data_IF_391467533500
#
_entry.id   IF_391467533500
#
_cell.length_a   1.000
_cell.length_b   1.000
_cell.length_c   1.000
_cell.angle_alpha   90.00
_cell.angle_beta   90.00
_cell.angle_gamma   90.00
#
_symmetry.space_group_name_H-M   'P 1'
#
loop_
_entity.id
_entity.type
_entity.pdbx_description
1 polymer ?
#
# COMPACT_ATOMS: atom_id res chain seq x y z
N UNK A 1 3.71 -20.06 3.88
CA UNK A 1 4.25 -19.78 5.30
C UNK A 1 4.02 -18.00 4.84
N UNK A 2 3.61 -17.35 6.32
CA UNK A 2 3.13 -16.08 5.95
C UNK A 2 4.76 -15.60 6.00
N UNK A 3 4.47 -14.43 5.39
CA UNK A 3 6.05 -13.31 4.58
C UNK A 3 5.41 -11.82 4.52
N UNK A 4 6.31 -11.20 4.56
CA UNK A 4 5.93 -9.85 4.10
C UNK A 4 7.31 -9.38 3.49
N UNK A 5 7.13 -8.43 2.18
CA UNK A 5 8.02 -8.20 2.08
C UNK A 5 8.15 -6.33 1.70
N UNK A 6 9.25 -5.76 2.38
CA UNK A 6 9.49 -4.09 2.89
C UNK A 6 10.49 -3.68 2.09
N UNK A 7 10.42 -2.73 1.54
CA UNK A 7 11.67 -2.20 0.42
C UNK A 7 12.07 -3.47 -0.27
N UNK A 8 11.59 -4.62 -0.93
CA UNK A 8 12.15 -5.35 -1.88
C UNK A 8 12.95 -6.11 -1.60
N UNK A 9 12.98 -6.29 0.09
CA UNK A 9 13.76 -7.39 1.35
C UNK A 9 12.40 -7.93 1.77
N UNK A 10 12.79 -9.61 1.89
CA UNK A 10 11.55 -10.20 2.29
C UNK A 10 12.38 -10.42 3.72
N UNK A 11 10.92 -11.04 4.89
CA UNK A 11 11.12 -10.76 6.38
C UNK A 11 11.98 -12.26 6.77
N UNK A 12 11.78 -13.36 5.62
CA UNK A 12 12.89 -14.64 5.80
C UNK A 12 14.02 -14.42 5.82
N UNK A 13 14.85 -13.14 5.11
CA UNK A 13 16.00 -12.58 5.14
C UNK A 13 16.80 -12.50 6.19
N UNK A 14 15.94 -11.80 7.14
CA UNK A 14 16.16 -11.73 8.44
C UNK A 14 16.18 -12.70 9.23
N UNK A 15 15.25 -14.03 8.99
CA UNK A 15 14.60 -14.99 9.80
C UNK A 15 13.52 -14.86 10.65
N UNK A 16 13.13 -13.85 10.28
CA UNK A 16 11.48 -13.45 11.08
C UNK A 16 10.45 -14.49 10.55
N UNK A 17 9.82 -15.06 11.71
CA UNK A 17 8.61 -15.81 11.47
C UNK A 17 7.35 -14.93 11.96
N UNK A 18 6.34 -14.84 11.41
CA UNK A 18 5.13 -14.69 11.09
C UNK A 18 4.31 -14.77 12.03
N UNK A 19 3.82 -14.60 13.30
CA UNK A 19 2.60 -15.57 14.05
C UNK A 19 1.16 -14.71 13.59
N UNK A 20 0.97 -13.79 13.71
CA UNK A 20 -0.25 -12.88 13.00
C UNK A 20 0.20 -12.08 11.53
N UNK A 21 -0.86 -11.87 11.06
CA UNK A 21 -0.84 -10.81 9.82
C UNK A 21 -2.00 -10.23 10.05
N UNK A 22 -1.86 -9.11 9.54
CA UNK A 22 -3.01 -8.07 9.34
C UNK A 22 -4.09 -8.46 8.79
N UNK A 23 -5.43 -8.30 8.80
CA UNK A 23 -6.31 -8.66 7.60
C UNK A 23 -6.44 -7.66 6.45
N UNK A 24 -6.53 -8.11 5.32
CA UNK A 24 -7.18 -7.08 3.88
C UNK A 24 -7.82 -5.66 4.94
N UNK A 25 -7.02 -4.51 4.93
CA UNK A 25 -7.76 -3.49 5.21
C UNK A 25 -8.04 -2.23 4.46
N UNK A 26 -8.84 -1.81 4.35
CA UNK A 26 -8.69 0.09 4.11
C UNK A 26 -9.09 1.23 4.83
N UNK A 27 -8.47 2.32 4.69
CA UNK A 27 -8.79 3.44 5.05
C UNK A 27 -10.01 4.02 5.38
N UNK A 28 -10.65 4.34 6.21
CA UNK A 28 -11.98 4.43 6.92
C UNK A 28 -12.31 5.93 5.99
N UNK A 29 -13.77 6.35 5.36
CA UNK A 29 -13.93 6.98 4.84
C UNK A 29 -14.46 8.38 5.97
N UNK A 30 -13.79 9.47 6.11
CA UNK A 30 -14.00 10.69 6.68
C UNK A 30 -15.53 11.07 6.90
N UNK A 31 -16.34 10.88 7.77
CA UNK A 31 -17.53 11.55 7.77
C UNK A 31 -18.06 12.97 9.12
N UNK A 32 -18.43 14.32 8.32
CA UNK A 32 -18.44 15.44 8.47
C UNK A 32 -20.01 15.38 9.37
N UNK A 33 -20.03 15.35 10.33
CA UNK A 33 -21.86 15.43 11.76
C UNK A 33 -21.56 16.65 11.15
N UNK A 34 -22.74 17.69 11.46
CA UNK A 34 -23.61 18.85 11.28
C UNK A 34 -24.57 19.18 12.17
N UNK A 35 -24.52 19.56 13.11
CA UNK A 35 -25.56 19.60 14.21
C UNK A 35 -26.29 20.98 13.52
N UNK A 36 -27.25 20.84 13.59
CA UNK A 36 -28.27 22.28 13.01
C UNK A 36 -29.32 22.10 14.46
N UNK A 37 -29.44 23.58 15.10
CA UNK A 37 -30.29 23.64 16.02
C UNK A 37 -31.64 23.78 15.64
N UNK A 38 -32.30 23.32 17.09
CA UNK A 38 -33.51 22.86 16.40
C UNK A 38 -34.28 21.82 15.33
N UNK A 39 -33.07 21.26 14.90
CA UNK A 39 -33.41 19.68 13.87
C UNK A 39 -33.08 18.35 14.84
N UNK A 40 -33.97 17.68 14.93
CA UNK A 40 -33.87 16.21 15.85
C UNK A 40 -32.43 15.35 15.02
N UNK A 41 -32.12 15.69 13.64
CA UNK A 41 -31.09 14.73 13.38
C UNK A 41 -30.05 15.76 13.06
N UNK A 42 -28.82 15.09 12.74
CA UNK A 42 -27.74 15.53 12.21
C UNK A 42 -27.97 15.14 11.39
N UNK A 43 -26.82 16.62 10.37
CA UNK A 43 -26.71 16.31 8.24
C UNK A 43 -25.34 16.28 8.63
N UNK A 44 -25.28 14.65 7.74
CA UNK A 44 -23.96 13.77 7.84
C UNK A 44 -23.30 13.66 6.08
N UNK A 45 -22.19 14.76 5.90
CA UNK A 45 -21.83 14.93 5.00
C UNK A 45 -20.71 13.97 4.95
N UNK A 46 -20.36 12.95 3.86
CA UNK A 46 -18.92 12.50 3.39
C UNK A 46 -18.42 13.02 2.92
N UNK A 47 -16.76 13.16 3.35
CA UNK A 47 -15.81 13.97 2.73
C UNK A 47 -14.72 12.55 1.92
N UNK A 48 -14.48 13.57 0.70
CA UNK A 48 -13.94 12.20 0.20
C UNK A 48 -12.18 12.18 0.40
N UNK A 49 -12.34 12.28 1.96
CA UNK A 49 -10.76 11.74 2.91
C UNK A 49 -10.87 10.18 3.68
N UNK A 50 -9.93 9.91 3.26
CA UNK A 50 -9.97 8.29 3.89
C UNK A 50 -8.73 8.58 4.46
N UNK A 51 -8.71 7.51 5.67
CA UNK A 51 -8.07 7.83 6.70
C UNK A 51 -6.67 6.96 6.52
N UNK A 52 -5.50 7.26 6.99
CA UNK A 52 -4.56 6.04 6.84
C UNK A 52 -4.69 4.56 7.56
N UNK A 53 -4.16 3.35 6.54
CA UNK A 53 -4.54 1.99 7.66
C UNK A 53 -3.35 1.42 8.17
N UNK A 54 -3.84 0.71 9.33
CA UNK A 54 -2.97 0.70 10.33
C UNK A 54 -2.42 -1.32 10.19
N UNK A 55 -1.37 -1.55 9.55
CA UNK A 55 -1.10 -2.82 9.97
C UNK A 55 -0.31 -3.05 10.81
N UNK A 56 -0.75 -4.47 11.35
CA UNK A 56 0.10 -5.21 12.66
C UNK A 56 0.60 -6.18 12.22
N UNK A 57 1.53 -6.83 12.58
CA UNK A 57 2.74 -7.78 12.14
C UNK A 57 2.98 -8.53 13.65
N UNK A 58 2.77 -9.52 13.80
CA UNK A 58 2.90 -10.00 15.31
C UNK A 58 4.66 -11.43 14.78
N UNK A 59 5.37 -11.26 15.56
CA UNK A 59 6.75 -11.77 14.84
C UNK A 59 7.32 -12.27 15.89
N UNK A 60 8.79 -12.92 15.93
CA UNK A 60 9.16 -14.01 16.58
C UNK A 60 10.38 -14.12 15.56
N UNK A 61 11.60 -13.80 16.49
CA UNK A 61 13.17 -13.86 15.59
C UNK A 61 13.50 -14.88 17.16
N UNK A 62 14.80 -15.88 16.19
CA UNK A 62 15.15 -17.14 17.24
C UNK A 62 16.87 -16.37 16.62
N UNK A 63 17.22 -15.55 16.00
CA UNK A 63 18.58 -14.65 16.26
C UNK A 63 18.49 -13.43 16.38
N UNK A 64 18.68 -13.43 17.57
CA UNK A 64 18.60 -11.86 18.85
C UNK A 64 19.98 -11.49 17.98
N UNK A 65 20.95 -11.76 17.34
CA UNK A 65 21.99 -10.63 16.54
C UNK A 65 21.81 -10.24 15.87
N UNK A 66 20.31 -10.30 14.98
CA UNK A 66 19.90 -9.90 13.76
C UNK A 66 19.31 -8.37 14.20
N UNK A 67 18.89 -8.73 15.85
CA UNK A 67 17.52 -7.91 16.00
C UNK A 67 18.04 -6.10 15.31
N UNK A 68 19.58 -5.76 15.30
CA UNK A 68 19.30 -4.20 15.09
C UNK A 68 19.44 -4.01 13.72
N UNK A 69 19.89 -4.75 12.79
CA UNK A 69 19.64 -5.07 11.32
C UNK A 69 18.23 -5.26 11.00
N UNK A 70 17.22 -5.56 11.47
CA UNK A 70 16.05 -5.04 11.04
C UNK A 70 15.09 -4.41 11.60
N UNK A 71 15.64 -3.42 13.20
CA UNK A 71 15.22 -1.89 12.77
C UNK A 71 15.64 -1.15 12.13
N UNK A 72 16.72 -1.51 11.60
CA UNK A 72 17.56 -0.39 10.81
C UNK A 72 16.65 -0.63 9.41
N UNK A 73 16.84 -1.85 8.87
CA UNK A 73 15.58 -2.73 7.34
C UNK A 73 13.99 -1.98 7.57
N UNK A 74 13.65 -2.00 8.90
CA UNK A 74 12.24 -1.40 8.91
C UNK A 74 12.38 -0.10 8.88
N UNK A 75 13.31 0.80 8.99
CA UNK A 75 13.43 2.57 9.24
C UNK A 75 12.99 2.97 7.80
N UNK A 76 12.08 4.14 7.81
CA UNK A 76 11.52 4.65 7.40
C UNK A 76 9.88 4.39 6.27
N UNK A 77 10.03 5.35 5.31
CA UNK A 77 9.12 4.84 4.60
C UNK A 77 9.07 3.85 3.23
N UNK A 78 7.99 3.28 2.55
CA UNK A 78 8.23 2.59 1.62
C UNK A 78 7.41 1.80 0.94
N UNK A 79 7.96 0.21 0.23
CA UNK A 79 6.21 -0.06 0.10
C UNK A 79 6.27 -1.57 0.23
N UNK A 80 5.04 -2.14 0.91
CA UNK A 80 4.61 -3.28 1.72
C UNK A 80 4.41 -4.34 1.06
N UNK A 81 4.67 -5.48 0.79
CA UNK A 81 3.96 -6.49 0.27
C UNK A 81 3.77 -7.74 1.11
N UNK A 82 2.63 -8.06 1.15
CA UNK A 82 2.56 -9.03 1.90
C UNK A 82 1.92 -10.48 1.34
N UNK A 83 2.08 -12.07 1.85
CA UNK A 83 1.96 -13.03 1.24
C UNK A 83 0.04 -13.54 0.85
N UNK A 84 -0.99 -12.62 1.54
CA UNK A 84 -1.95 -12.71 1.26
C UNK A 84 -2.78 -11.67 0.55
N UNK A 85 -2.15 -10.90 -0.14
CA UNK A 85 -2.00 -9.95 -0.93
C UNK A 85 -0.74 -9.88 -1.93
N UNK A 86 -0.14 -10.71 -2.68
CA UNK A 86 0.72 -10.97 -3.19
C UNK A 86 1.06 -9.90 -4.48
N UNK A 87 -0.12 -9.56 -5.11
CA UNK A 87 -0.42 -9.14 -6.20
C UNK A 87 -0.64 -7.50 -6.01
N UNK A 88 -0.66 -7.12 -4.70
CA UNK A 88 -0.64 -5.24 -4.03
C UNK A 88 0.30 -5.25 -3.27
N UNK A 89 0.61 -4.23 -3.37
CA UNK A 89 1.47 -3.36 -1.95
C UNK A 89 0.64 -2.32 -1.60
N UNK A 90 0.93 -1.65 -0.28
CA UNK A 90 0.91 -0.87 0.13
C UNK A 90 1.64 -0.12 0.51
N UNK A 91 1.68 1.62 0.66
CA UNK A 91 2.97 2.44 0.55
C UNK A 91 2.56 2.77 2.28
N UNK A 92 3.98 2.33 2.68
CA UNK A 92 3.84 2.57 4.10
C UNK A 92 4.53 4.02 4.35
N UNK A 93 4.18 5.10 5.07
CA UNK A 93 4.67 6.40 5.05
C UNK A 93 4.87 6.32 6.71
N UNK A 94 4.90 5.39 7.65
CA UNK A 94 5.70 5.50 8.77
C UNK A 94 5.50 4.06 9.32
N UNK A 95 6.62 3.81 10.27
CA UNK A 95 6.61 2.33 10.95
C UNK A 95 7.16 2.20 12.11
N UNK A 96 6.57 1.53 13.20
CA UNK A 96 7.06 1.60 14.86
C UNK A 96 7.20 0.01 15.03
N UNK A 97 8.41 0.25 15.70
CA UNK A 97 8.51 -1.28 16.68
C UNK A 97 8.03 -0.77 17.74
N UNK A 98 6.96 -2.20 18.10
CA UNK A 98 6.31 -2.23 19.62
C UNK A 98 6.93 -2.79 19.94
N UNK A 99 7.79 -2.43 21.08
CA UNK A 99 8.61 -3.47 22.59
C UNK A 99 9.31 -4.85 21.83
N UNK A 100 10.60 -5.23 22.06
CA UNK A 100 10.42 -6.63 21.95
C UNK A 100 10.39 -7.18 23.03
N UNK A 101 9.34 -8.30 23.30
CA UNK A 101 9.11 -8.98 24.83
C UNK A 101 10.09 -9.83 24.52
N UNK A 102 11.17 -10.19 25.43
CA UNK A 102 12.03 -11.46 25.70
C UNK A 102 11.26 -12.55 26.02
N UNK A 103 10.49 -13.71 25.06
CA UNK A 103 10.04 -15.01 25.75
C UNK A 103 11.07 -15.86 26.22
N UNK A 104 12.60 -15.93 25.61
CA UNK A 104 13.24 -17.25 26.31
C UNK A 104 14.78 -16.17 25.96
N UNK A 105 16.12 -17.04 26.55
CA UNK A 105 17.15 -16.78 26.04
C UNK A 105 17.84 -16.38 24.40
N UNK A 106 16.92 -17.11 23.84
CA UNK A 106 17.17 -17.43 22.04
C UNK A 106 15.78 -16.63 21.43
N UNK A 107 14.87 -16.43 21.95
CA UNK A 107 13.42 -15.97 21.49
C UNK A 107 12.79 -14.95 21.77
N UNK A 108 12.59 -13.77 21.25
CA UNK A 108 11.73 -12.34 20.85
C UNK A 108 10.83 -12.57 20.58
N UNK A 109 9.68 -11.68 20.67
CA UNK A 109 8.58 -11.55 19.92
C UNK A 109 8.33 -9.93 20.23
N UNK A 110 8.13 -9.87 18.66
CA UNK A 110 7.79 -8.04 18.77
C UNK A 110 6.37 -7.68 17.60
N UNK A 111 5.72 -6.57 17.84
CA UNK A 111 4.87 -5.88 17.29
C UNK A 111 5.55 -5.10 15.75
N UNK A 112 5.40 -5.46 15.17
CA UNK A 112 5.80 -4.02 14.04
C UNK A 112 4.27 -3.37 13.12
N UNK A 113 4.21 -2.19 13.35
CA UNK A 113 2.67 -1.19 12.77
C UNK A 113 3.36 -0.49 12.02
N UNK A 114 3.07 -1.10 11.00
CA UNK A 114 3.08 -0.16 9.55
C UNK A 114 1.98 1.30 9.61
N UNK A 115 2.22 1.88 9.57
CA UNK A 115 1.22 3.39 9.32
C UNK A 115 1.13 3.42 7.65
N UNK A 116 -0.01 3.06 6.89
CA UNK A 116 0.18 2.85 5.05
C UNK A 116 -0.99 4.31 4.71
N UNK A 117 -0.71 4.42 3.69
CA UNK A 117 -1.68 5.31 2.38
C UNK A 117 -2.97 4.10 2.87
N UNK A 118 -4.42 5.19 2.81
CA UNK A 118 -5.68 4.57 2.39
C UNK A 118 -5.59 3.01 1.64
N UNK A 119 -4.87 3.47 0.43
CA UNK A 119 -5.25 1.71 -0.32
C UNK A 119 -4.08 1.15 -0.70
N UNK A 120 -4.45 0.10 -1.28
CA UNK A 120 -3.86 -0.44 -1.72
C UNK A 120 -3.48 -0.81 -3.08
N UNK A 121 -2.15 -0.89 -4.07
CA UNK A 121 -1.79 -0.63 -4.93
C UNK A 121 -1.33 -1.86 -5.95
N UNK A 122 -1.98 -2.21 -6.92
CA UNK A 122 -1.81 -3.04 -7.72
C UNK A 122 0.19 -3.16 -8.06
N UNK A 123 0.50 -4.20 -8.28
CA UNK A 123 1.84 -4.19 -8.77
C UNK A 123 2.35 -4.62 -9.96
N UNK A 124 0.79 -4.81 -10.78
CA UNK A 124 1.08 -5.03 -12.50
C UNK A 124 0.69 -3.58 -12.66
N UNK A 125 1.59 -3.15 -12.98
CA UNK A 125 1.51 -1.70 -13.98
C UNK A 125 0.89 -1.94 -15.30
N UNK A 126 -0.33 -1.43 -15.13
CA UNK A 126 -0.89 -1.53 -16.44
C UNK A 126 -0.56 -0.56 -17.05
N UNK A 127 0.67 -0.45 -17.79
CA UNK A 127 1.22 0.75 -18.49
C UNK A 127 0.59 0.24 -20.00
N UNK A 128 -0.48 0.73 -20.59
CA UNK A 128 -0.70 0.23 -21.29
C UNK A 128 -0.22 1.32 -22.45
N UNK A 129 0.93 0.81 -23.37
CA UNK A 129 1.93 1.31 -24.10
C UNK A 129 0.59 1.11 -25.60
N UNK A 130 0.33 1.87 -26.70
CA UNK A 130 -0.60 2.01 -27.40
C UNK A 130 0.47 2.94 -28.70
N UNK A 131 1.07 2.47 -29.51
CA UNK A 131 1.83 2.61 -30.88
C UNK A 131 0.98 2.93 -32.10
N UNK A 132 0.51 4.53 -32.34
CA UNK A 132 -0.03 4.29 -33.56
C UNK A 132 0.91 4.38 -34.47
N UNK A 133 0.75 3.77 -35.49
CA UNK A 133 1.56 3.28 -36.51
C UNK A 133 0.35 4.17 -37.65
N UNK A 134 0.91 5.07 -38.51
CA UNK A 134 -0.06 5.79 -39.74
C UNK A 134 -0.71 6.72 -39.01
N UNK A 135 -0.52 8.04 -38.97
CA UNK A 135 -1.29 9.00 -38.71
C UNK A 135 -1.20 9.49 -40.23
N UNK A 136 -2.34 9.50 -41.08
CA UNK A 136 -2.33 10.11 -42.65
C UNK A 136 -3.10 10.84 -42.21
N UNK A 137 -3.20 11.79 -42.14
CA UNK A 137 -3.47 13.24 -42.45
C UNK A 137 -5.12 13.02 -43.00
N UNK A 138 -5.44 12.08 -43.32
CA UNK A 138 -6.80 12.24 -43.43
C UNK A 138 -7.99 11.16 -42.37
N UNK A 139 -7.47 10.99 -41.41
CA UNK A 139 -8.07 10.59 -40.19
C UNK A 139 -7.87 11.37 -38.99
N UNK A 140 -8.90 12.77 -38.41
CA UNK A 140 -8.69 13.62 -37.99
C UNK A 140 -8.78 12.61 -36.26
N UNK A 141 -9.34 11.68 -35.83
CA UNK A 141 -9.33 11.40 -34.53
C UNK A 141 -9.42 10.13 -34.68
N UNK A 142 -8.24 9.79 -33.44
CA UNK A 142 -7.78 8.20 -32.89
C UNK A 142 -8.15 7.38 -31.30
N UNK A 143 -9.67 6.89 -31.19
CA UNK A 143 -10.22 6.80 -29.82
C UNK A 143 -9.60 5.15 -29.53
N UNK A 144 -8.58 5.61 -28.00
CA UNK A 144 -8.34 4.53 -27.50
C UNK A 144 -9.05 4.57 -26.30
N UNK A 145 -10.06 3.09 -26.18
CA UNK A 145 -10.66 2.67 -24.68
C UNK A 145 -9.98 2.19 -23.72
N UNK A 146 -9.50 2.91 -22.46
CA UNK A 146 -8.87 2.09 -21.58
C UNK A 146 -9.77 1.58 -20.39
N UNK A 147 -9.48 0.82 -20.07
CA UNK A 147 -10.61 0.19 -19.13
C UNK A 147 -9.79 -0.03 -17.57
N UNK A 148 -10.32 0.57 -17.16
CA UNK A 148 -9.66 1.29 -15.63
C UNK A 148 -10.64 -0.20 -14.89
N UNK A 149 -9.50 -1.17 -14.35
CA UNK A 149 -9.71 -2.38 -13.59
C UNK A 149 -9.38 -1.68 -11.92
N UNK A 150 -9.64 -0.71 -11.38
CA UNK A 150 -9.59 -0.54 -10.27
C UNK A 150 -10.96 -0.10 -9.09
N UNK A 151 -11.23 -0.17 -7.74
CA UNK A 151 -12.33 0.37 -7.00
C UNK A 151 -12.37 1.45 -6.77
N UNK A 152 -11.68 2.54 -7.08
CA UNK A 152 -11.60 3.80 -6.71
C UNK A 152 -11.25 4.52 -8.36
N UNK A 153 -12.04 5.87 -7.75
CA UNK A 153 -11.68 6.83 -8.98
C UNK A 153 -10.00 7.04 -9.10
N UNK A 154 -9.02 6.93 -10.37
CA UNK A 154 -8.23 7.54 -10.24
C UNK A 154 -7.94 8.47 -11.40
N UNK A 155 -7.22 9.50 -11.16
CA UNK A 155 -6.51 10.06 -12.34
C UNK A 155 -5.55 9.73 -13.17
N UNK A 156 -5.74 9.50 -14.63
CA UNK A 156 -4.67 8.77 -15.05
C UNK A 156 -3.89 9.36 -16.09
N UNK A 157 -2.79 9.25 -15.43
CA UNK A 157 -1.39 9.97 -16.16
C UNK A 157 -1.68 9.79 -18.19
N UNK A 158 -1.21 10.65 -18.72
CA UNK A 158 -1.41 9.99 -20.05
C UNK A 158 0.20 10.77 -20.85
N UNK A 159 1.21 10.08 -21.65
CA UNK A 159 2.52 9.94 -21.11
C UNK A 159 2.65 10.19 -22.86
N UNK A 160 2.30 11.48 -23.98
CA UNK A 160 3.00 11.66 -25.29
C UNK A 160 4.28 11.40 -25.76
N UNK A 161 4.77 10.15 -26.36
CA UNK A 161 6.04 10.70 -27.23
C UNK A 161 5.48 10.91 -28.43
N UNK A 162 6.01 11.73 -29.29
CA UNK A 162 6.24 11.41 -30.72
C UNK A 162 7.91 11.23 -30.93
N UNK A 163 7.86 10.23 -32.18
CA UNK A 163 8.75 9.85 -33.08
C UNK A 163 8.81 10.36 -34.33
N UNK A 164 8.36 11.57 -34.84
CA UNK A 164 8.79 12.01 -35.95
C UNK A 164 9.50 12.34 -36.37
N UNK A 165 10.41 12.31 -37.71
CA UNK A 165 11.38 12.88 -38.15
C UNK A 165 11.07 14.58 -38.42
N UNK A 166 11.58 15.14 -38.25
CA UNK A 166 11.64 16.51 -38.97
C UNK A 166 12.50 16.48 -40.32
#
# INVERSE_FOLDING_TARGET
MATFTFNGISSNTYGLKIIEMPPPSRGGNTVESITIPGRPEQLTRSIEEYENTELEFEVMITDISKTRDIFQWLKGNGKLVYSDEPDKYYNVISNDVISAVRISDELRSFVIRFICSPFAYSIKNDTLSHIFTDIKDSQPEKTITVTVGGSYSCEPLYFFRWAGRI
#
